data_IF_378167354522
#
_entry.id   IF_378167354522
#
_cell.length_a   1.000
_cell.length_b   1.000
_cell.length_c   1.000
_cell.angle_alpha   90.00
_cell.angle_beta   90.00
_cell.angle_gamma   90.00
#
_symmetry.space_group_name_H-M   'P 1'
#
loop_
_entity.id
_entity.type
_entity.pdbx_description
1 polymer ?
#
# COMPACT_ATOMS: atom_id res chain seq x y z
N UNK A 1 23.63 1.65 -1.12
CA UNK A 1 22.74 2.27 -2.21
C UNK A 1 21.44 2.78 -1.22
N UNK A 2 21.02 3.10 -0.20
CA UNK A 2 19.34 3.60 0.27
C UNK A 2 18.77 4.01 -1.18
N UNK A 3 18.43 3.33 -1.84
CA UNK A 3 17.28 4.04 -2.99
C UNK A 3 16.19 3.58 -2.11
N UNK A 4 16.45 5.26 -1.13
CA UNK A 4 15.20 5.52 -0.09
C UNK A 4 13.69 5.39 -0.28
N UNK A 5 12.87 4.34 0.32
CA UNK A 5 11.68 4.89 1.00
C UNK A 5 11.44 6.29 1.02
N UNK A 6 10.57 6.78 -0.45
CA UNK A 6 9.87 7.92 -0.21
C UNK A 6 9.56 8.92 0.93
N UNK A 7 10.11 10.10 1.56
CA UNK A 7 10.48 10.10 3.20
C UNK A 7 9.07 11.34 3.78
N UNK A 8 7.79 10.87 2.63
CA UNK A 8 6.84 11.76 2.63
C UNK A 8 5.25 11.10 3.94
N UNK A 9 4.29 12.15 4.40
CA UNK A 9 3.96 11.69 5.32
C UNK A 9 2.78 10.31 4.91
N UNK A 10 2.15 10.67 3.38
CA UNK A 10 1.50 9.68 2.62
C UNK A 10 2.39 8.43 2.44
N UNK A 11 3.45 8.39 1.80
CA UNK A 11 4.32 6.89 2.27
C UNK A 11 4.39 6.30 2.96
N UNK A 12 4.84 7.31 4.48
CA UNK A 12 4.34 6.56 6.19
C UNK A 12 3.55 5.94 6.53
N UNK A 13 2.21 7.06 6.50
CA UNK A 13 0.64 6.30 6.43
C UNK A 13 0.65 4.90 6.28
N UNK A 14 0.81 5.39 4.98
CA UNK A 14 0.18 3.81 3.80
C UNK A 14 0.68 2.39 4.63
N UNK A 15 2.02 3.21 4.37
CA UNK A 15 3.16 1.71 5.14
C UNK A 15 2.88 1.04 6.18
N UNK A 16 2.33 2.20 7.83
CA UNK A 16 2.06 1.60 8.64
C UNK A 16 0.60 1.10 8.65
N UNK A 17 -0.63 1.54 7.87
CA UNK A 17 -1.48 1.17 7.90
C UNK A 17 -1.53 -0.57 7.27
N UNK A 18 -1.20 -0.19 6.01
CA UNK A 18 -1.19 -1.80 5.47
C UNK A 18 -0.58 -2.72 6.28
N UNK A 19 0.34 -2.90 7.28
CA UNK A 19 0.88 -3.29 8.49
C UNK A 19 0.40 -3.55 9.59
N UNK A 20 -0.50 -2.28 10.15
CA UNK A 20 -1.35 -2.76 11.18
C UNK A 20 -2.15 -3.67 10.58
N UNK A 21 -2.92 -3.77 9.34
CA UNK A 21 -3.90 -4.56 9.23
C UNK A 21 -3.46 -5.64 8.47
N UNK A 22 -2.30 -6.21 8.59
CA UNK A 22 -1.58 -7.47 8.73
C UNK A 22 -1.13 -7.73 6.82
N UNK A 23 -0.50 -7.10 6.56
CA UNK A 23 -0.73 -6.86 5.03
C UNK A 23 0.79 -6.71 5.17
N UNK A 24 1.53 -7.97 3.91
CA UNK A 24 3.24 -7.45 3.72
C UNK A 24 3.47 -6.76 2.67
N UNK A 25 4.14 -5.64 3.39
CA UNK A 25 4.30 -4.28 2.30
C UNK A 25 6.05 -4.16 2.65
N UNK A 26 6.07 -3.91 1.05
CA UNK A 26 7.44 -3.56 0.78
C UNK A 26 7.23 -2.32 -0.20
N UNK A 27 9.12 -2.33 -0.46
CA UNK A 27 9.23 -0.95 -1.06
C UNK A 27 10.11 -1.66 -2.39
N UNK A 28 9.56 -1.38 -3.38
CA UNK A 28 10.50 -1.14 -5.00
C UNK A 28 10.68 0.22 -5.55
N UNK A 29 11.01 0.14 -6.90
CA UNK A 29 11.38 0.69 -7.27
C UNK A 29 10.16 1.71 -8.03
N UNK A 30 9.11 1.64 -8.17
CA UNK A 30 7.61 1.88 -8.28
C UNK A 30 6.56 1.86 -7.20
N UNK A 31 7.11 2.05 -5.68
CA UNK A 31 6.54 2.94 -4.65
C UNK A 31 6.12 1.72 -3.78
N UNK A 32 4.85 1.93 -3.27
CA UNK A 32 5.01 0.43 -1.87
C UNK A 32 3.84 -0.79 -2.82
N UNK A 33 4.30 -1.94 -2.42
CA UNK A 33 3.73 -3.00 -2.81
C UNK A 33 3.21 -3.41 -1.26
N UNK A 34 2.24 -3.65 -1.31
CA UNK A 34 1.51 -4.46 -0.34
C UNK A 34 0.85 -5.83 -0.89
N UNK A 35 0.47 -6.95 -0.10
CA UNK A 35 0.00 -8.26 -0.17
C UNK A 35 -0.67 -8.78 1.23
N UNK A 36 -1.80 -9.15 0.59
CA UNK A 36 -2.66 -10.27 1.99
C UNK A 36 -2.96 -11.42 1.08
N UNK A 37 -3.06 -12.31 1.55
CA UNK A 37 -3.52 -13.07 0.28
C UNK A 37 -3.44 -13.15 -0.81
N UNK A 38 -4.40 -13.48 -1.94
CA UNK A 38 -4.26 -13.20 -3.16
C UNK A 38 -4.67 -11.67 -3.48
N UNK A 39 -4.91 -10.79 -2.89
CA UNK A 39 -5.20 -9.48 -3.31
C UNK A 39 -3.36 -8.82 -2.78
N UNK A 40 -3.15 -7.64 -4.03
CA UNK A 40 -2.15 -7.02 -3.74
C UNK A 40 -2.36 -4.76 -4.40
N UNK A 41 -2.13 -4.69 -3.30
CA UNK A 41 -2.33 -3.04 -4.06
C UNK A 41 -0.84 -2.45 -3.79
N UNK A 42 -0.35 -1.99 -5.26
CA UNK A 42 0.92 -1.13 -5.86
C UNK A 42 0.55 0.07 -5.69
N UNK A 43 1.22 0.85 -4.35
CA UNK A 43 0.52 2.70 -4.59
C UNK A 43 1.97 3.19 -5.07
N UNK A 44 1.78 3.93 -5.46
CA UNK A 44 2.64 5.23 -6.17
C UNK A 44 2.61 6.89 -5.78
N UNK A 45 4.44 7.22 -5.14
CA UNK A 45 4.03 8.42 -4.61
C UNK A 45 4.94 9.00 -5.69
N UNK A 46 5.30 10.55 -5.34
CA UNK A 46 5.62 11.58 -6.24
C UNK A 46 7.53 11.59 -5.31
N UNK A 47 8.14 11.80 -5.57
CA UNK A 47 9.80 12.46 -4.44
C UNK A 47 9.43 12.75 -3.54
N UNK A 48 8.50 13.92 -3.65
CA UNK A 48 8.67 14.67 -2.02
C UNK A 48 7.51 13.24 -1.35
N UNK A 49 7.03 11.91 -1.16
CA UNK A 49 6.19 11.32 -1.07
C UNK A 49 5.00 11.29 -0.88
N UNK A 50 4.14 12.29 -1.52
CA UNK A 50 3.00 12.33 -2.05
C UNK A 50 2.01 11.41 -2.69
N UNK A 51 1.22 10.80 -1.86
CA UNK A 51 0.14 9.67 -3.02
C UNK A 51 0.09 10.38 -4.27
N UNK A 52 0.11 9.45 -5.32
CA UNK A 52 -0.21 9.77 -6.81
C UNK A 52 -0.95 8.89 -7.25
N UNK A 53 -1.52 7.71 -7.16
CA UNK A 53 -2.22 6.52 -7.26
C UNK A 53 -2.07 5.14 -6.68
N UNK A 54 -3.07 4.27 -6.65
CA UNK A 54 -2.70 2.91 -6.65
C UNK A 54 -3.37 2.49 -7.79
N UNK A 55 -3.03 0.89 -7.74
CA UNK A 55 -3.53 -0.60 -8.44
C UNK A 55 -3.61 -1.24 -7.42
N UNK A 56 -4.69 -1.98 -8.08
CA UNK A 56 -5.11 -3.44 -6.76
C UNK A 56 -5.06 -4.55 -8.01
N UNK A 57 -4.24 -5.66 -7.51
CA UNK A 57 -4.23 -6.77 -8.13
C UNK A 57 -5.34 -8.20 -7.51
N UNK A 58 -5.86 -9.12 -7.85
CA UNK A 58 -6.11 -10.00 -7.63
C UNK A 58 -7.24 -10.95 -8.89
N UNK A 59 -7.16 -11.78 -8.00
CA UNK A 59 -7.81 -13.47 -9.14
C UNK A 59 -8.32 -12.87 -10.25
N UNK A 60 -9.35 -11.99 -10.04
CA UNK A 60 -10.70 -12.06 -11.29
C UNK A 60 -9.77 -10.35 -12.25
N UNK A 61 -8.42 -10.54 -12.39
CA UNK A 61 -7.35 -9.40 -13.21
C UNK A 61 -7.64 -7.84 -13.27
N UNK A 62 -9.10 -7.40 -12.44
CA UNK A 62 -8.96 -5.80 -12.67
C UNK A 62 -8.38 -4.81 -12.04
N UNK A 63 -7.21 -4.47 -12.84
CA UNK A 63 -6.20 -3.64 -12.18
C UNK A 63 -7.62 -2.31 -12.82
N UNK A 64 -8.12 -1.33 -10.96
CA UNK A 64 -8.48 -0.59 -11.20
C UNK A 64 -7.37 0.78 -10.73
N UNK A 65 -7.31 1.66 -11.02
CA UNK A 65 -6.70 3.16 -9.95
C UNK A 65 -7.81 3.56 -8.99
N UNK A 66 -7.09 3.53 -7.82
CA UNK A 66 -7.86 3.93 -6.78
C UNK A 66 -6.88 5.02 -6.08
N UNK A 67 -7.88 5.87 -5.17
CA UNK A 67 -7.65 6.93 -4.59
C UNK A 67 -6.91 6.40 -3.28
N UNK A 68 -6.24 7.47 -2.04
CA UNK A 68 -5.56 7.13 -1.21
C UNK A 68 -6.65 6.63 -0.01
N UNK A 69 -8.15 6.61 -0.07
CA UNK A 69 -9.19 6.58 0.93
C UNK A 69 -9.77 4.94 0.16
N UNK A 70 -9.70 4.73 -0.81
CA UNK A 70 -10.19 3.46 -1.33
C UNK A 70 -8.88 2.61 -1.43
N UNK A 71 -7.79 2.62 -1.50
CA UNK A 71 -6.72 1.79 -0.61
C UNK A 71 -6.76 1.59 1.00
N UNK A 72 -6.74 2.33 1.60
CA UNK A 72 -7.13 2.16 3.04
C UNK A 72 -8.44 1.37 3.27
N UNK A 73 -9.42 1.52 2.61
CA UNK A 73 -10.48 1.13 2.85
C UNK A 73 -10.85 -0.36 2.11
N UNK A 74 -9.80 -1.39 1.03
CA UNK A 74 -9.22 -2.15 0.86
C UNK A 74 -8.14 -3.24 1.60
N UNK A 75 -7.32 -2.31 2.16
CA UNK A 75 -6.43 -2.75 3.60
C UNK A 75 -7.21 -3.27 5.02
N UNK A 76 -7.90 -2.32 5.13
CA UNK A 76 -8.90 -2.91 6.20
C UNK A 76 -9.93 -3.93 5.85
N UNK A 77 -10.68 -3.73 5.08
CA UNK A 77 -11.64 -4.65 4.71
C UNK A 77 -10.75 -5.91 4.07
N UNK A 78 -9.67 -6.31 3.39
CA UNK A 78 -9.32 -7.54 3.18
C UNK A 78 -7.91 -8.08 4.22
N UNK A 79 -7.16 -7.08 5.13
CA UNK A 79 -6.55 -7.23 5.77
C UNK A 79 -7.77 -7.85 6.96
N UNK A 80 -6.54 -7.65 8.42
CA UNK A 80 -7.03 -7.71 9.49
C UNK A 80 -6.36 -7.10 10.84
N UNK A 81 -6.82 -6.23 11.50
CA UNK A 81 -6.35 -5.25 12.40
C UNK A 81 -5.45 -6.52 13.37
N UNK A 82 -4.08 -6.34 13.22
CA UNK A 82 -3.04 -7.03 14.04
C UNK A 82 -3.31 -6.02 15.49
N UNK A 83 -3.35 -7.36 16.74
CA UNK A 83 -3.05 -6.25 18.35
C UNK A 83 -2.29 -5.61 18.46
N UNK A 84 -2.16 -4.49 19.21
CA UNK A 84 -1.44 -3.91 19.39
C UNK A 84 -0.16 -4.57 20.35
N UNK A 85 1.17 -4.62 19.80
CA UNK A 85 2.22 -5.23 20.80
C UNK A 85 1.78 -4.91 22.04
#
# INVERSE_FOLDING_TARGET
MDTGRPAGHDAQYLTVTAQAYGWAAFWDERGLTGTCGHRSVRAQFAPSGAFVVAVTGGPAGTFAQLSMPQVLDILEASGAPLPPP
#
